data_IF_536172487920
#
_entry.id   IF_536172487920
#
_cell.length_a   1.000
_cell.length_b   1.000
_cell.length_c   1.000
_cell.angle_alpha   90.00
_cell.angle_beta   90.00
_cell.angle_gamma   90.00
#
_symmetry.space_group_name_H-M   'P 1'
#
loop_
_entity.id
_entity.type
_entity.pdbx_description
1 polymer ?
#
# COMPACT_ATOMS: atom_id res chain seq x y z
N UNK A 1 -35.12 7.91 -31.37
CA UNK A 1 -35.59 6.61 -30.01
C UNK A 1 -34.81 5.44 -30.49
N UNK A 2 -33.53 5.27 -29.66
CA UNK A 2 -33.44 5.92 -28.01
C UNK A 2 -32.26 6.00 -28.02
N UNK A 3 -32.11 7.25 -27.75
CA UNK A 3 -30.62 7.67 -27.61
C UNK A 3 -30.48 7.55 -25.41
N UNK A 4 -29.98 6.50 -25.26
CA UNK A 4 -29.57 6.40 -23.82
C UNK A 4 -28.27 6.38 -23.62
N UNK A 5 -27.38 7.12 -23.62
CA UNK A 5 -25.75 7.25 -22.95
C UNK A 5 -25.89 6.80 -21.71
N UNK A 6 -25.82 5.91 -21.44
CA UNK A 6 -25.68 5.25 -19.97
C UNK A 6 -24.39 5.78 -19.45
N UNK A 7 -24.40 6.60 -19.05
CA UNK A 7 -23.49 7.53 -17.89
C UNK A 7 -23.71 7.26 -17.15
N UNK A 8 -23.51 6.11 -16.40
CA UNK A 8 -23.55 5.70 -14.76
C UNK A 8 -22.30 5.58 -14.26
N UNK A 9 -22.26 7.05 -13.78
CA UNK A 9 -21.36 7.37 -12.68
C UNK A 9 -20.92 5.89 -11.66
N UNK A 10 -19.52 5.60 -11.73
CA UNK A 10 -18.96 4.77 -10.66
C UNK A 10 -17.99 6.20 -10.01
N UNK A 11 -18.66 6.59 -9.13
CA UNK A 11 -18.06 7.49 -7.74
C UNK A 11 -17.75 5.76 -6.75
N UNK A 12 -17.38 5.41 -7.10
CA UNK A 12 -16.13 3.70 -6.19
C UNK A 12 -15.72 4.08 -5.21
N UNK A 13 -15.77 5.44 -4.32
CA UNK A 13 -15.52 5.48 -2.79
C UNK A 13 -14.00 6.70 -2.98
N UNK A 14 -13.97 7.45 -2.17
CA UNK A 14 -12.84 7.97 -1.55
C UNK A 14 -13.02 7.22 -0.65
N UNK A 15 -12.46 5.73 -0.53
CA UNK A 15 -11.91 5.16 0.54
C UNK A 15 -11.34 6.34 1.44
N UNK A 16 -11.53 6.87 2.60
CA UNK A 16 -10.08 6.82 3.32
C UNK A 16 -9.11 6.55 2.77
N UNK A 17 -8.21 7.30 2.44
CA UNK A 17 -6.51 6.87 2.50
C UNK A 17 -6.49 5.89 4.01
N UNK A 18 -6.91 4.63 3.87
CA UNK A 18 -6.60 3.46 4.49
C UNK A 18 -4.60 3.15 3.91
N UNK A 19 -4.06 4.34 4.60
CA UNK A 19 -2.80 3.93 4.38
C UNK A 19 -2.34 2.57 4.99
N UNK A 20 -0.93 1.91 3.64
CA UNK A 20 -0.89 0.63 4.84
C UNK A 20 -0.21 0.73 5.91
N UNK A 21 -1.11 -0.03 7.16
CA UNK A 21 -0.98 0.10 8.06
C UNK A 21 0.23 -0.98 8.89
N UNK A 22 0.88 -1.17 9.59
CA UNK A 22 1.99 -1.72 9.66
C UNK A 22 1.39 -2.41 10.68
N UNK A 23 1.74 -4.10 11.22
CA UNK A 23 1.03 -5.02 12.39
C UNK A 23 2.12 -4.66 13.48
N UNK A 24 1.14 -4.39 14.49
CA UNK A 24 2.09 -4.87 15.90
C UNK A 24 2.55 -6.05 15.79
N UNK A 25 3.83 -5.78 16.66
CA UNK A 25 4.82 -6.93 16.89
C UNK A 25 3.74 -8.14 17.92
N UNK A 26 3.83 -9.11 17.42
CA UNK A 26 3.68 -10.22 18.77
C UNK A 26 4.42 -10.07 20.39
N UNK A 27 3.44 -10.78 21.08
CA UNK A 27 3.82 -10.64 21.88
C UNK A 27 5.20 -11.76 22.20
N UNK A 28 5.96 -11.66 23.23
CA UNK A 28 6.96 -12.78 23.59
C UNK A 28 7.76 -12.69 24.84
N UNK A 29 7.26 -14.00 25.76
CA UNK A 29 7.60 -13.74 27.23
C UNK A 29 8.83 -14.05 26.92
N UNK A 30 9.28 -13.56 28.59
CA UNK A 30 11.15 -13.13 28.83
C UNK A 30 11.13 -15.53 29.39
N UNK A 31 10.38 -16.06 30.08
CA UNK A 31 10.70 -17.16 30.94
C UNK A 31 10.60 -18.05 29.66
N UNK A 32 11.61 -19.33 29.74
CA UNK A 32 11.25 -20.25 29.12
C UNK A 32 10.35 -21.54 29.74
N UNK A 33 10.11 -21.08 30.65
CA UNK A 33 8.43 -21.97 30.69
C UNK A 33 7.32 -21.46 30.22
N UNK A 34 6.99 -20.48 30.35
CA UNK A 34 6.11 -19.53 29.71
C UNK A 34 6.14 -20.06 27.81
N UNK A 35 7.59 -19.61 27.76
CA UNK A 35 7.91 -20.02 26.04
C UNK A 35 6.82 -21.58 25.88
N UNK A 36 7.51 -22.56 26.36
CA UNK A 36 7.11 -24.06 26.54
C UNK A 36 5.37 -24.45 26.50
N UNK A 37 4.84 -23.67 27.60
CA UNK A 37 3.65 -23.46 27.99
C UNK A 37 2.71 -23.46 26.93
N UNK A 38 2.90 -21.99 26.20
CA UNK A 38 2.15 -21.12 25.20
C UNK A 38 2.65 -21.20 23.83
N UNK A 39 3.64 -22.79 23.51
CA UNK A 39 4.46 -22.64 22.41
C UNK A 39 3.81 -22.56 21.00
N UNK A 40 2.26 -23.31 21.15
CA UNK A 40 1.24 -22.96 19.58
C UNK A 40 0.77 -22.08 19.55
N UNK A 41 -0.08 -20.84 20.82
CA UNK A 41 -0.37 -19.76 20.71
C UNK A 41 0.74 -18.55 20.14
N UNK A 42 1.98 -19.09 20.47
CA UNK A 42 2.84 -18.07 20.62
C UNK A 42 3.66 -18.37 18.77
N UNK A 43 3.39 -19.36 18.82
CA UNK A 43 3.49 -20.01 16.97
C UNK A 43 1.97 -19.44 15.80
N UNK A 44 1.10 -19.66 16.47
CA UNK A 44 -0.01 -18.83 15.81
C UNK A 44 0.22 -17.12 15.73
N UNK A 45 0.23 -16.87 16.55
CA UNK A 45 0.51 -15.51 16.44
C UNK A 45 1.13 -14.57 15.80
N UNK A 46 3.05 -15.15 15.64
CA UNK A 46 3.93 -15.11 14.98
C UNK A 46 3.12 -15.35 12.79
N UNK A 47 2.76 -16.77 13.54
CA UNK A 47 2.65 -16.46 11.57
C UNK A 47 1.23 -15.67 11.23
N UNK A 48 0.41 -15.06 12.08
CA UNK A 48 -0.37 -13.64 11.70
C UNK A 48 0.71 -12.82 11.34
N UNK A 49 1.27 -12.29 12.45
CA UNK A 49 1.57 -11.18 12.06
C UNK A 49 2.61 -11.24 10.49
N UNK A 50 3.40 -12.71 10.13
CA UNK A 50 3.93 -12.60 8.99
C UNK A 50 3.21 -12.08 8.49
N UNK A 51 1.92 -12.71 7.92
CA UNK A 51 0.89 -12.89 6.83
C UNK A 51 0.65 -11.25 6.70
N UNK A 52 -0.10 -10.68 7.84
CA UNK A 52 -0.17 -9.60 7.84
C UNK A 52 1.08 -8.31 7.15
N UNK A 53 1.94 -8.95 8.23
CA UNK A 53 3.35 -7.92 7.37
C UNK A 53 3.81 -8.04 5.88
N UNK A 54 3.46 -9.28 5.29
CA UNK A 54 2.89 -9.37 4.11
C UNK A 54 2.24 -8.65 3.17
N UNK A 55 0.98 -8.35 3.77
CA UNK A 55 0.07 -7.33 3.78
C UNK A 55 0.37 -6.11 3.18
N UNK A 56 0.96 -6.07 4.38
CA UNK A 56 1.01 -4.41 4.39
C UNK A 56 2.64 -4.29 3.49
N UNK A 57 3.72 -5.16 3.39
CA UNK A 57 4.31 -4.79 2.06
C UNK A 57 4.13 -4.65 0.70
N UNK A 58 3.01 -5.76 0.25
CA UNK A 58 2.39 -5.09 -0.41
C UNK A 58 1.35 -4.14 -1.20
N UNK A 59 0.92 -3.43 0.13
CA UNK A 59 0.12 -2.41 0.15
C UNK A 59 1.57 -1.36 -0.16
N UNK A 60 2.49 -1.25 0.77
CA UNK A 60 3.26 -0.31 0.42
C UNK A 60 3.90 -0.20 -1.04
N UNK A 61 4.54 -1.32 -1.47
CA UNK A 61 4.72 -1.33 -3.36
C UNK A 61 3.89 -0.91 -4.41
N UNK A 62 2.52 -0.72 -3.95
CA UNK A 62 1.37 -0.42 -4.92
C UNK A 62 1.62 0.83 -4.83
N UNK A 63 1.45 1.59 -3.08
CA UNK A 63 1.84 3.10 -2.86
C UNK A 63 2.98 3.75 -3.87
N UNK A 64 4.08 2.90 -3.34
CA UNK A 64 5.40 3.52 -4.39
C UNK A 64 5.32 3.25 -5.82
N UNK A 65 4.68 2.47 -6.66
CA UNK A 65 4.66 2.51 -8.03
C UNK A 65 3.64 3.68 -8.39
N UNK A 66 3.10 3.55 -8.09
CA UNK A 66 2.02 4.60 -7.73
C UNK A 66 2.42 6.25 -7.95
N UNK A 67 3.23 6.51 -7.31
CA UNK A 67 3.73 7.43 -7.04
C UNK A 67 5.20 7.84 -7.95
N UNK A 68 5.85 6.74 -7.77
CA UNK A 68 7.24 6.58 -9.21
C UNK A 68 6.50 6.78 -10.46
N UNK A 69 5.30 6.39 -11.18
CA UNK A 69 4.51 6.57 -12.04
C UNK A 69 4.58 7.78 -12.19
N UNK A 70 3.94 9.05 -11.58
CA UNK A 70 3.46 10.08 -11.43
C UNK A 70 4.39 10.99 -11.62
N UNK A 71 6.05 10.68 -10.63
CA UNK A 71 7.26 11.05 -11.18
C UNK A 71 7.64 11.32 -11.88
N UNK A 72 7.52 9.92 -12.90
CA UNK A 72 8.33 9.77 -13.86
C UNK A 72 7.44 10.55 -15.70
N UNK A 73 6.06 10.54 -15.51
CA UNK A 73 5.14 11.35 -15.99
C UNK A 73 5.69 13.23 -15.85
N UNK A 74 5.71 14.25 -14.46
CA UNK A 74 6.23 14.87 -14.37
C UNK A 74 7.51 15.04 -14.79
N UNK A 75 8.05 14.53 -14.69
CA UNK A 75 9.77 14.61 -14.77
C UNK A 75 10.00 14.85 -16.52
N UNK A 76 9.36 14.00 -17.44
CA UNK A 76 9.40 14.43 -18.53
C UNK A 76 8.31 15.72 -19.32
N UNK A 77 7.18 16.08 -18.53
CA UNK A 77 6.97 17.08 -18.63
C UNK A 77 7.44 18.62 -18.27
N UNK A 78 8.23 18.34 -17.29
CA UNK A 78 9.51 19.05 -17.25
C UNK A 78 10.66 19.43 -17.73
N UNK A 79 11.15 18.04 -18.44
CA UNK A 79 12.35 18.29 -19.32
C UNK A 79 11.96 19.01 -20.70
N UNK A 80 10.75 18.59 -21.01
CA UNK A 80 9.97 19.22 -22.75
C UNK A 80 9.73 20.78 -22.34
N UNK A 81 9.35 21.27 -20.76
CA UNK A 81 9.34 22.62 -20.82
C UNK A 81 10.73 23.27 -20.83
N UNK A 82 11.64 22.90 -19.87
CA UNK A 82 12.98 23.62 -20.07
C UNK A 82 13.30 23.40 -21.55
N UNK A 83 13.79 22.23 -22.43
CA UNK A 83 13.51 22.62 -24.04
C UNK A 83 13.05 23.72 -24.66
N UNK A 84 12.13 23.68 -24.35
CA UNK A 84 11.15 24.94 -25.06
C UNK A 84 11.50 26.19 -24.66
N UNK A 85 11.84 26.75 -23.51
CA UNK A 85 12.52 27.98 -22.66
C UNK A 85 13.71 28.03 -23.63
N UNK A 86 14.88 27.01 -23.53
CA UNK A 86 16.06 27.62 -23.94
C UNK A 86 16.60 28.22 -25.71
N UNK A 87 15.03 27.79 -26.06
CA UNK A 87 14.46 28.33 -27.67
C UNK A 87 14.12 29.57 -27.74
N UNK A 88 14.10 30.29 -26.47
CA UNK A 88 13.90 31.55 -26.79
C UNK A 88 15.05 32.66 -26.34
#
# INVERSE_FOLDING_TARGET
MWGVAMLVMACGTAGFAQGCMAPAAPFMPSDPADIRAYADLLRQDFEIYFTDAQAYFRCLERERRAVFDEVQQLTQAYAQMIELLAQE
#
